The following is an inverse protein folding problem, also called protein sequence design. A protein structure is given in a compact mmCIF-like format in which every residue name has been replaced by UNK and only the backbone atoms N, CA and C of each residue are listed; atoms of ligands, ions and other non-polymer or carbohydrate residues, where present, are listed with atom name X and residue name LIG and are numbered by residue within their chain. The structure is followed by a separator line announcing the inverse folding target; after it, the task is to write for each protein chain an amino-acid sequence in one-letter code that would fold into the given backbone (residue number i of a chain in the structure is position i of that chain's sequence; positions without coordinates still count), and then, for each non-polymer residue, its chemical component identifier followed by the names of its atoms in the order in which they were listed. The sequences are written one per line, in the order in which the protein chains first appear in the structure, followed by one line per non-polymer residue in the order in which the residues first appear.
data_IF_799562213649
#
_entry.id   IF_799562213649
#
_cell.length_a   1.000
_cell.length_b   1.000
_cell.length_c   1.000
_cell.angle_alpha   90.00
_cell.angle_beta   90.00
_cell.angle_gamma   90.00
#
_symmetry.space_group_name_H-M   'P 1'
#
loop_
_entity.id
_entity.type
_entity.pdbx_description
1 polymer ?
#
# COMPACT_ATOMS: atom_id res chain seq x y z
N UNK A 1 -3.00 7.72 13.81
CA UNK A 1 -2.30 8.89 12.50
C UNK A 1 -1.82 7.33 11.73
N UNK A 2 -1.95 7.31 10.52
CA UNK A 2 -1.01 6.07 10.09
C UNK A 2 0.58 6.69 9.94
N UNK A 3 1.36 5.57 9.38
CA UNK A 3 2.93 5.78 9.23
C UNK A 3 3.03 6.80 8.05
N UNK A 4 2.37 6.77 6.98
CA UNK A 4 2.74 7.78 6.08
C UNK A 4 1.97 9.15 6.38
N UNK A 5 0.82 9.38 7.49
CA UNK A 5 0.85 10.68 8.08
C UNK A 5 1.61 11.21 9.05
N UNK A 6 1.71 10.23 9.97
CA UNK A 6 3.40 10.67 10.79
C UNK A 6 4.85 11.18 9.80
N UNK A 7 4.47 10.43 8.60
CA UNK A 7 6.20 10.74 8.11
C UNK A 7 6.00 11.93 7.33
N UNK A 8 5.14 12.46 6.84
CA UNK A 8 4.63 13.57 5.84
C UNK A 8 4.55 14.53 6.91
N UNK A 9 3.87 14.66 8.33
CA UNK A 9 3.99 15.78 9.21
C UNK A 9 5.43 16.11 10.00
N UNK A 10 6.02 14.78 9.68
CA UNK A 10 7.46 14.84 10.26
C UNK A 10 8.55 16.09 9.23
N UNK A 11 8.23 15.87 7.85
CA UNK A 11 8.86 16.44 6.90
C UNK A 11 8.34 17.92 6.81
N UNK A 12 7.36 17.88 6.99
CA UNK A 12 6.61 19.35 6.49
C UNK A 12 6.56 19.95 7.62
N UNK A 13 7.30 20.14 9.04
CA UNK A 13 7.56 20.86 9.93
C UNK A 13 8.82 21.18 9.39
N UNK A 14 9.61 20.77 8.77
CA UNK A 14 11.02 21.64 8.37
C UNK A 14 10.13 22.79 7.23
N UNK A 15 10.99 24.53 7.53
CA UNK A 15 10.51 25.51 7.56
C UNK A 15 10.32 25.87 5.32
N UNK A 16 11.81 25.66 5.46
CA UNK A 16 11.63 25.60 3.87
C UNK A 16 11.32 24.93 2.75
N UNK A 17 10.74 23.60 3.28
CA UNK A 17 10.05 22.61 2.66
C UNK A 17 8.09 22.90 2.51
N UNK A 18 7.67 23.32 3.96
CA UNK A 18 6.72 24.19 3.96
C UNK A 18 6.38 25.00 3.64
N UNK A 19 7.30 26.66 3.08
CA UNK A 19 7.10 27.42 2.72
C UNK A 19 7.12 27.29 0.98
N UNK A 20 7.71 26.37 0.91
CA UNK A 20 8.03 25.42 -0.52
C UNK A 20 6.77 24.96 -1.18
N UNK A 21 5.81 24.07 0.13
CA UNK A 21 4.92 23.20 -0.30
C UNK A 21 3.64 24.73 -1.05
N UNK A 22 3.57 25.51 0.37
CA UNK A 22 2.65 26.31 0.10
C UNK A 22 2.90 27.10 -1.52
N UNK A 23 4.57 27.73 -1.66
CA UNK A 23 4.61 28.34 -2.77
C UNK A 23 4.05 27.37 -4.20
N UNK A 24 4.73 26.43 -3.88
CA UNK A 24 4.22 25.26 -4.98
C UNK A 24 2.64 25.53 -5.29
N UNK A 25 1.82 24.89 -4.22
CA UNK A 25 0.53 24.08 -4.43
C UNK A 25 -0.46 25.90 -4.66
N UNK A 26 0.11 27.06 -4.07
CA UNK A 26 -1.02 27.97 -4.01
C UNK A 26 -0.54 29.19 -5.37
N UNK A 27 0.94 29.37 -5.24
CA UNK A 27 1.95 30.37 -5.77
C UNK A 27 2.28 30.30 -7.54
N UNK A 28 2.19 28.65 -7.82
CA UNK A 28 3.10 27.88 -9.08
C UNK A 28 4.35 28.44 -8.82
N UNK A 29 5.02 28.63 -7.53
CA UNK A 29 6.11 27.84 -7.44
C UNK A 29 7.15 29.50 -7.35
N UNK A 30 5.95 30.50 -7.33
CA UNK A 30 6.21 31.75 -7.01
C UNK A 30 6.88 31.76 -5.47
N UNK A 31 8.21 32.39 -5.36
CA UNK A 31 8.70 32.47 -3.51
C UNK A 31 7.92 33.69 -3.10
N UNK A 32 6.80 33.56 -2.65
CA UNK A 32 5.40 34.33 -1.70
C UNK A 32 6.35 34.16 -0.19
N UNK A 33 6.17 33.07 0.31
CA UNK A 33 6.40 32.61 1.13
C UNK A 33 7.58 32.44 1.51
N UNK A 34 8.39 33.21 2.55
CA UNK A 34 9.71 32.20 2.66
C UNK A 34 10.29 31.74 4.06
N UNK A 35 10.84 30.99 4.03
CA UNK A 35 10.90 29.99 5.13
C UNK A 35 11.31 30.89 6.48
N UNK A 36 12.20 31.73 6.74
CA UNK A 36 12.49 33.00 7.52
C UNK A 36 11.52 33.77 8.51
N UNK A 37 10.38 33.73 7.46
CA UNK A 37 9.21 34.14 7.72
C UNK A 37 8.04 33.22 8.57
N UNK A 38 8.64 32.36 8.38
CA UNK A 38 7.37 31.36 9.75
C UNK A 38 8.08 30.88 10.78
N UNK A 39 7.22 30.83 11.81
CA UNK A 39 7.09 30.47 12.85
C UNK A 39 6.57 29.02 13.45
N UNK A 40 7.21 28.46 13.98
CA UNK A 40 6.22 27.02 14.38
C UNK A 40 5.06 27.55 15.43
N UNK A 41 3.87 26.93 15.33
CA UNK A 41 2.72 26.96 16.00
C UNK A 41 2.12 25.88 16.14
N UNK A 42 2.59 24.66 15.96
CA UNK A 42 1.72 23.53 16.51
C UNK A 42 1.62 23.23 18.16
N UNK A 43 0.55 24.14 17.90
CA UNK A 43 0.08 23.84 19.39
C UNK A 43 -1.15 22.35 19.39
N UNK A 44 -1.59 21.89 20.34
CA UNK A 44 -2.43 20.67 20.73
C UNK A 44 -4.17 22.10 21.10
N UNK A 45 -5.12 21.79 19.70
CA UNK A 45 -6.08 22.48 20.09
C UNK A 45 -7.39 21.62 20.91
N UNK A 46 -7.52 21.96 22.41
CA UNK A 46 -8.54 21.40 22.99
C UNK A 46 -9.58 22.79 23.09
N UNK A 47 -10.36 21.74 22.22
CA UNK A 47 -11.67 22.68 22.45
C UNK A 47 -12.92 22.19 23.34
N UNK A 48 -12.57 22.90 24.40
CA UNK A 48 -13.69 22.32 25.33
C UNK A 48 -15.34 22.98 25.23
N UNK A 49 -16.21 22.51 24.53
CA UNK A 49 -17.38 22.61 24.06
C UNK A 49 -17.67 23.37 22.89
N UNK A 50 -17.87 23.07 21.84
CA UNK A 50 -17.90 23.76 20.65
C UNK A 50 -18.93 23.66 20.20
N UNK A 51 -20.33 24.37 19.55
CA UNK A 51 -20.50 25.76 20.36
C UNK A 51 -20.92 25.29 22.13
N UNK A 52 -20.46 26.38 23.15
CA UNK A 52 -20.91 26.44 24.34
C UNK A 52 -22.47 26.10 24.58
N UNK A 53 -22.42 24.93 25.47
CA UNK A 53 -23.66 24.44 25.75
C UNK A 53 -24.42 25.92 26.45
N UNK A 54 -25.20 26.51 26.24
CA UNK A 54 -26.10 27.63 27.03
C UNK A 54 -26.10 26.92 27.82
N UNK A 55 -26.14 27.19 29.65
CA UNK A 55 -26.47 26.35 30.54
C UNK A 55 -28.17 26.48 30.76
N UNK A 56 -28.67 25.62 30.64
CA UNK A 56 -29.83 25.02 30.76
C UNK A 56 -30.84 26.14 31.64
N UNK A 57 -31.77 27.10 31.55
CA UNK A 57 -32.43 27.55 32.46
C UNK A 57 -32.90 26.93 33.51
N UNK A 58 -32.20 27.43 34.89
CA UNK A 58 -32.95 26.82 35.93
C UNK A 58 -34.89 26.67 35.87
N UNK A 59 -35.32 25.81 35.64
CA UNK A 59 -36.65 25.48 35.82
C UNK A 59 -37.49 24.45 35.06
N UNK A 60 -37.43 22.90 35.09
CA UNK A 60 -37.67 22.35 35.18
C UNK A 60 -37.52 20.50 35.96
N UNK A 61 -38.19 20.47 36.97
CA UNK A 61 -38.00 19.23 37.76
C UNK A 61 -38.75 18.21 36.58
N UNK A 62 -37.71 17.19 36.14
CA UNK A 62 -38.01 15.44 36.16
C UNK A 62 -36.86 14.79 36.06
N UNK A 63 -37.09 13.97 37.13
CA UNK A 63 -36.64 12.55 37.02
C UNK A 63 -35.52 12.14 36.75
N UNK A 64 -34.86 11.78 37.82
CA UNK A 64 -33.56 10.85 38.29
C UNK A 64 -32.91 10.09 36.76
N UNK A 65 -32.07 10.92 36.02
CA UNK A 65 -30.83 10.57 35.23
C UNK A 65 -29.61 11.19 35.43
N UNK A 66 -28.89 9.75 35.78
CA UNK A 66 -27.46 10.61 36.45
C UNK A 66 -26.50 10.38 35.18
N UNK A 67 -26.64 11.35 34.75
CA UNK A 67 -26.19 12.04 33.51
C UNK A 67 -24.72 12.67 34.14
N UNK A 68 -23.65 11.61 34.55
CA UNK A 68 -22.28 11.65 34.83
C UNK A 68 -21.83 12.24 33.21
N UNK A 69 -22.37 13.00 32.65
CA UNK A 69 -21.55 13.71 31.50
C UNK A 69 -20.24 13.70 31.06
N UNK A 70 -19.50 12.44 30.98
CA UNK A 70 -18.03 13.36 30.96
C UNK A 70 -18.21 14.17 29.86
N UNK A 71 -17.53 15.59 30.21
CA UNK A 71 -16.80 16.53 28.97
C UNK A 71 -16.42 15.99 27.82
N UNK A 72 -16.76 14.84 27.00
CA UNK A 72 -16.20 14.78 25.78
C UNK A 72 -15.46 16.20 25.14
N UNK A 73 -14.14 16.39 25.96
CA UNK A 73 -13.41 17.07 25.18
C UNK A 73 -12.96 16.70 23.71
N UNK A 74 -13.51 17.65 22.64
CA UNK A 74 -13.40 17.24 21.23
C UNK A 74 -12.13 17.52 21.16
N UNK A 75 -10.62 16.82 20.82
CA UNK A 75 -9.44 17.01 20.74
C UNK A 75 -9.70 17.32 18.77
N UNK A 76 -8.86 18.68 18.08
CA UNK A 76 -8.59 18.70 17.24
C UNK A 76 -7.35 19.07 16.70
N UNK A 77 -6.41 18.03 16.09
CA UNK A 77 -5.63 18.29 15.92
C UNK A 77 -4.85 18.56 14.15
N UNK A 78 -4.33 19.21 14.25
CA UNK A 78 -3.52 20.11 13.23
C UNK A 78 -2.30 18.79 12.77
N UNK A 79 -1.88 18.81 11.45
CA UNK A 79 -0.58 17.73 11.35
C UNK A 79 -0.33 18.99 11.40
N UNK A 80 0.40 20.10 10.38
CA UNK A 80 1.37 21.07 10.73
C UNK A 80 0.60 22.57 10.20
N UNK A 81 1.42 23.39 11.47
CA UNK A 81 0.65 24.57 11.76
C UNK A 81 1.86 26.25 11.79
N UNK A 82 1.96 26.42 10.81
CA UNK A 82 2.98 28.12 11.15
C UNK A 82 2.20 29.16 11.31
N UNK A 83 3.22 29.78 11.70
CA UNK A 83 2.73 31.21 11.87
C UNK A 83 3.67 31.94 11.01
N UNK A 84 3.00 32.93 9.61
CA UNK A 84 3.80 33.49 9.07
C UNK A 84 3.79 35.10 9.25
N UNK A 85 5.16 35.64 9.53
CA UNK A 85 5.29 36.83 10.30
C UNK A 85 5.76 37.47 9.27
N UNK A 86 5.20 38.57 8.08
CA UNK A 86 5.56 39.69 7.34
C UNK A 86 5.05 40.73 8.07
N UNK A 87 6.41 41.27 8.29
CA UNK A 87 5.96 42.43 8.72
C UNK A 87 5.27 42.75 9.94
N UNK A 88 4.01 43.32 10.31
CA UNK A 88 3.01 43.57 11.17
C UNK A 88 1.52 42.68 10.76
N UNK A 89 1.87 41.96 9.96
CA UNK A 89 0.93 41.08 9.69
C UNK A 89 1.16 39.73 9.70
N UNK A 90 0.41 38.99 10.85
CA UNK A 90 0.85 37.72 11.41
C UNK A 90 -0.49 36.89 10.47
N UNK A 91 -0.15 35.76 9.92
CA UNK A 91 -1.34 34.85 9.19
C UNK A 91 -1.17 33.48 9.82
N UNK A 92 -1.87 32.75 9.86
CA UNK A 92 -1.92 31.02 9.96
C UNK A 92 -1.99 30.33 8.90
N UNK A 93 -0.79 29.47 8.41
CA UNK A 93 -0.59 28.55 7.17
C UNK A 93 -0.77 27.37 8.30
N UNK A 94 -1.71 26.43 7.63
CA UNK A 94 -1.83 25.11 8.38
C UNK A 94 -1.67 23.92 6.90
N UNK A 95 -1.53 23.10 6.71
CA UNK A 95 -1.16 21.62 6.36
C UNK A 95 -2.11 20.22 6.87
N UNK A 96 -3.45 19.81 6.40
CA UNK A 96 -4.20 18.78 6.66
C UNK A 96 -3.68 17.32 5.93
N UNK A 97 -2.66 16.54 6.53
CA UNK A 97 -2.41 15.35 5.26
C UNK A 97 -3.14 14.53 5.29
N UNK A 98 -3.44 13.54 4.07
CA UNK A 98 -4.63 12.97 3.81
C UNK A 98 -3.78 11.39 3.50
N UNK A 99 -3.75 10.51 4.21
CA UNK A 99 -2.80 8.75 3.05
C UNK A 99 -4.06 8.07 2.21
N UNK A 100 -5.37 8.86 3.18
CA UNK A 100 -6.85 8.02 2.37
C UNK A 100 -7.91 9.04 2.38
N UNK A 101 -8.90 8.62 1.21
CA UNK A 101 -9.87 9.76 1.20
C UNK A 101 -10.73 9.58 2.54
N UNK A 102 -10.80 10.57 2.90
CA UNK A 102 -12.22 11.21 4.04
C UNK A 102 -13.33 12.04 3.39
N UNK A 103 -14.30 11.33 3.36
CA UNK A 103 -15.38 12.14 2.87
C UNK A 103 -15.89 13.26 3.71
N UNK A 104 -15.42 13.54 4.82
CA UNK A 104 -15.60 14.25 5.47
C UNK A 104 -14.80 16.24 5.65
N UNK A 105 -13.88 15.87 4.68
CA UNK A 105 -12.66 16.98 4.99
C UNK A 105 -13.03 18.40 4.96
N UNK A 106 -13.97 18.91 3.89
CA UNK A 106 -14.75 20.45 3.66
C UNK A 106 -15.47 20.33 5.49
N UNK A 107 -15.74 19.24 5.90
CA UNK A 107 -16.57 20.04 7.44
C UNK A 107 -15.06 19.72 8.27
N UNK A 108 -14.44 19.42 8.08
CA UNK A 108 -13.04 18.58 9.12
C UNK A 108 -12.08 20.30 9.24
N UNK A 109 -11.96 20.52 7.68
CA UNK A 109 -11.16 21.57 7.20
C UNK A 109 -11.75 23.04 8.46
N UNK A 110 -13.07 23.07 7.83
CA UNK A 110 -13.79 24.44 8.12
C UNK A 110 -13.99 24.38 9.73
N UNK A 111 -14.28 23.04 10.50
CA UNK A 111 -13.90 23.09 12.02
C UNK A 111 -12.83 23.64 12.41
N UNK A 112 -11.41 23.14 11.69
CA UNK A 112 -10.30 23.93 12.12
C UNK A 112 -9.82 24.85 12.35
N UNK A 113 -10.49 25.38 11.27
CA UNK A 113 -10.19 27.20 11.00
C UNK A 113 -11.21 28.03 11.86
N UNK A 114 -12.62 27.20 12.34
CA UNK A 114 -13.52 27.74 13.30
C UNK A 114 -12.68 27.71 14.20
N UNK A 115 -12.35 26.73 14.61
CA UNK A 115 -11.75 26.60 16.05
C UNK A 115 -10.36 27.19 16.60
N UNK A 116 -9.87 27.96 15.00
CA UNK A 116 -8.47 28.37 14.93
C UNK A 116 -9.03 30.06 15.75
N UNK A 117 -10.32 30.47 14.61
CA UNK A 117 -10.73 31.58 14.88
C UNK A 117 -11.34 31.92 16.49
N UNK A 118 -12.30 30.97 16.44
CA UNK A 118 -12.40 30.98 18.72
C UNK A 118 -11.72 30.66 19.32
N UNK A 119 -10.18 30.23 19.32
CA UNK A 119 -9.14 30.70 20.18
C UNK A 119 -8.97 31.98 20.37
N UNK A 120 -8.82 32.58 18.79
CA UNK A 120 -8.29 34.19 18.56
C UNK A 120 -9.40 34.88 19.60
N UNK A 121 -10.76 34.84 19.65
CA UNK A 121 -11.57 36.06 20.27
C UNK A 121 -11.24 35.10 21.66
N UNK A 122 -11.35 33.84 21.70
CA UNK A 122 -11.09 33.59 23.34
C UNK A 122 -9.79 34.31 24.07
N UNK A 123 -8.79 34.40 23.59
CA UNK A 123 -7.64 35.42 23.62
C UNK A 123 -7.88 36.28 23.62
N UNK A 124 -8.61 37.26 23.14
CA UNK A 124 -8.74 38.73 23.23
C UNK A 124 -9.94 39.03 24.10
N UNK A 125 -10.89 38.15 24.21
CA UNK A 125 -11.81 38.18 25.51
C UNK A 125 -11.22 38.16 27.13
N UNK A 126 -9.76 37.29 26.84
CA UNK A 126 -9.20 37.33 28.21
C UNK A 126 -8.30 38.08 28.12
N UNK A 127 -7.58 39.07 27.01
CA UNK A 127 -6.48 39.92 27.28
C UNK A 127 -7.76 41.36 27.77
N UNK A 128 -9.09 41.67 27.77
CA UNK A 128 -9.57 42.42 27.71
C UNK A 128 -10.23 42.60 29.11
N UNK A 129 -10.73 40.94 29.99
CA UNK A 129 -10.23 41.13 31.50
C UNK A 129 -9.49 41.39 31.75
N UNK A 130 -8.30 40.96 31.82
CA UNK A 130 -7.14 41.29 32.30
C UNK A 130 -6.90 42.87 32.46
N UNK A 131 -7.00 43.67 31.33
CA UNK A 131 -7.16 45.08 31.49
C UNK A 131 -8.09 45.50 32.18
N UNK A 132 -9.59 45.13 32.44
CA UNK A 132 -10.09 45.71 33.46
C UNK A 132 -10.10 45.55 34.44
N UNK A 133 -9.31 44.72 35.20
CA UNK A 133 -8.67 44.07 36.47
C UNK A 133 -7.98 44.25 36.92
N UNK A 134 -6.96 44.93 36.11
CA UNK A 134 -5.71 45.63 36.90
C UNK A 134 -5.78 47.26 36.92
N UNK A 135 -7.29 47.66 36.67
CA UNK A 135 -6.83 49.15 36.31
C UNK A 135 -8.71 49.52 37.47
N UNK A 136 -8.74 49.05 39.15
CA UNK A 136 -9.48 49.91 39.81
C UNK A 136 -9.74 51.12 40.21
N UNK A 137 -8.41 52.02 39.30
CA UNK A 137 -8.25 53.32 39.50
C UNK A 137 -8.40 54.16 38.34
N UNK A 138 -8.49 53.50 37.03
CA UNK A 138 -8.37 54.45 36.32
C UNK A 138 -8.44 53.55 34.22
N UNK A 139 -9.51 53.64 34.16
CA UNK A 139 -9.67 52.51 32.59
C UNK A 139 -8.52 53.11 31.56
N UNK A 140 -7.87 52.35 31.24
CA UNK A 140 -7.40 52.60 29.91
C UNK A 140 -8.40 52.29 29.03
N UNK A 141 -9.47 51.75 29.29
CA UNK A 141 -10.79 51.49 27.84
C UNK A 141 -11.75 52.76 28.64
N UNK A 142 -11.37 54.28 28.68
CA UNK A 142 -12.11 54.87 29.26
C UNK A 142 -13.25 55.55 27.78
N UNK A 143 -12.76 55.05 26.94
CA UNK A 143 -13.43 55.59 25.81
C UNK A 143 -14.51 54.53 25.23
N UNK A 144 -14.33 52.93 25.62
CA UNK A 144 -15.19 51.76 24.74
C UNK A 144 -16.67 52.40 25.35
N UNK A 145 -16.99 51.95 24.07
CA UNK A 145 -18.72 51.88 23.91
C UNK A 145 -19.30 50.68 25.06
N UNK A 146 -20.41 51.02 25.06
CA UNK A 146 -21.48 49.72 25.84
C UNK A 146 -21.50 48.62 25.03
N UNK A 147 -21.28 48.36 23.74
CA UNK A 147 -21.38 47.66 22.63
C UNK A 147 -20.06 45.89 23.30
N UNK A 148 -19.13 47.07 23.07
CA UNK A 148 -17.53 46.99 23.51
C UNK A 148 -17.34 45.82 24.98
N UNK A 149 -17.93 46.43 25.47
CA UNK A 149 -18.23 45.93 27.12
C UNK A 149 -18.71 44.88 26.66
N UNK A 150 -19.97 44.97 26.24
CA UNK A 150 -20.55 43.86 26.69
C UNK A 150 -20.52 42.45 25.77
N UNK A 151 -19.58 43.00 24.76
CA UNK A 151 -19.16 41.54 23.59
C UNK A 151 -17.43 41.38 24.10
N UNK A 152 -16.95 42.18 24.92
CA UNK A 152 -15.26 42.24 25.42
C UNK A 152 -14.82 42.25 23.79
N UNK A 153 -15.12 42.57 23.29
CA UNK A 153 -13.92 42.76 22.48
C UNK A 153 -14.22 44.73 21.23
N UNK A 154 -12.97 45.07 21.21
CA UNK A 154 -12.98 46.16 20.64
C UNK A 154 -13.65 46.33 18.84
N UNK A 155 -13.88 46.86 18.78
CA UNK A 155 -14.36 47.19 17.56
C UNK A 155 -13.15 47.66 16.36
N UNK A 156 -12.25 47.60 16.93
CA UNK A 156 -10.69 47.45 15.98
C UNK A 156 -10.13 45.98 16.12
N UNK A 157 -10.59 45.74 16.90
CA UNK A 157 -9.69 44.00 16.80
C UNK A 157 -9.95 43.66 15.89
N UNK A 158 -8.85 42.62 14.88
CA UNK A 158 -9.02 42.04 13.55
C UNK A 158 -8.48 40.71 13.95
N UNK A 159 -9.32 39.64 13.42
CA UNK A 159 -8.12 38.26 14.04
C UNK A 159 -7.10 38.21 12.61
N UNK A 160 -6.73 37.19 12.91
CA UNK A 160 -6.04 36.63 11.75
C UNK A 160 -6.40 35.68 10.96
N UNK A 161 -6.23 35.90 9.48
CA UNK A 161 -6.57 35.30 8.45
C UNK A 161 -5.71 33.70 8.90
N UNK A 162 -6.96 31.94 8.66
CA UNK A 162 -6.00 31.28 8.27
C UNK A 162 -6.24 30.18 6.92
N UNK A 163 -5.52 30.18 6.72
CA UNK A 163 -5.19 29.14 5.79
C UNK A 163 -4.95 27.71 4.98
N UNK A 164 -5.68 27.43 4.95
CA UNK A 164 -5.62 25.83 5.22
C UNK A 164 -5.64 24.99 3.77
N UNK A 165 -4.57 24.08 3.78
CA UNK A 165 -4.51 23.18 3.10
C UNK A 165 -4.46 21.74 2.92
N UNK A 166 -5.43 21.11 2.07
CA UNK A 166 -5.60 19.75 2.43
C UNK A 166 -4.31 19.19 1.10
N UNK A 167 -3.53 18.31 1.89
CA UNK A 167 -2.55 17.11 1.25
C UNK A 167 -2.69 16.30 0.55
N UNK A 168 -3.16 15.32 -0.09
CA UNK A 168 -3.81 14.32 0.08
C UNK A 168 -2.82 13.64 -1.22
N UNK A 169 -1.93 12.70 -0.05
CA UNK A 169 -1.03 11.43 -0.15
C UNK A 169 -1.22 10.37 -0.25
N UNK A 170 -2.84 9.76 -0.74
CA UNK A 170 -3.25 8.62 -1.33
C UNK A 170 -2.85 7.99 -2.65
N UNK A 171 -3.20 6.84 -3.02
CA UNK A 171 -2.79 6.60 -4.01
C UNK A 171 -3.79 6.24 -5.27
N UNK A 172 -5.20 6.62 -4.51
CA UNK A 172 -6.51 6.38 -5.24
C UNK A 172 -6.69 7.44 -5.96
N UNK A 173 -7.19 7.74 -7.12
CA UNK A 173 -8.17 9.20 -7.50
C UNK A 173 -8.99 10.10 -6.11
N UNK A 174 -8.85 11.19 -6.09
CA UNK A 174 -9.95 11.69 -5.10
C UNK A 174 -11.30 11.98 -5.83
N UNK A 175 -11.96 10.86 -5.37
CA UNK A 175 -13.43 11.05 -5.43
C UNK A 175 -14.56 11.82 -4.45
N UNK A 176 -13.55 12.37 -3.29
CA UNK A 176 -14.37 12.66 -2.37
C UNK A 176 -15.00 14.33 -2.55
N UNK A 177 -15.56 15.05 -1.90
CA UNK A 177 -16.16 16.34 -1.66
C UNK A 177 -15.41 17.45 -1.63
N UNK A 178 -15.15 18.30 -2.63
CA UNK A 178 -14.14 19.24 -2.81
C UNK A 178 -14.91 20.53 -2.08
N UNK A 179 -16.07 20.98 -1.77
CA UNK A 179 -16.60 21.81 -1.65
C UNK A 179 -17.75 21.40 -0.21
N UNK A 180 -18.05 22.76 0.73
CA UNK A 180 -19.05 21.81 1.21
C UNK A 180 -20.24 21.82 1.01
N UNK A 181 -20.83 22.64 -0.31
CA UNK A 181 -21.79 21.84 -0.82
C UNK A 181 -22.16 20.82 -1.58
N UNK A 182 -20.97 20.29 -2.07
CA UNK A 182 -20.67 18.92 -2.21
C UNK A 182 -21.65 17.89 -1.38
N UNK A 183 -21.69 18.43 0.32
CA UNK A 183 -22.09 17.09 1.28
C UNK A 183 -23.85 17.82 1.50
N UNK A 184 -23.98 18.94 0.97
CA UNK A 184 -25.22 19.16 1.39
C UNK A 184 -26.52 18.79 0.59
N UNK A 185 -27.48 17.90 1.72
CA UNK A 185 -29.03 17.93 0.93
C UNK A 185 -29.67 19.16 0.46
N UNK A 186 -29.35 19.61 -0.55
CA UNK A 186 -29.99 20.48 -1.04
C UNK A 186 -31.71 20.08 -1.20
N UNK A 187 -32.61 20.61 -1.60
CA UNK A 187 -34.11 20.72 -1.78
C UNK A 187 -34.16 21.13 -3.23
N UNK A 188 -34.52 20.21 -4.76
CA UNK A 188 -34.38 20.81 -5.86
C UNK A 188 -35.06 22.34 -6.18
N UNK A 189 -36.36 22.58 -5.64
CA UNK A 189 -36.74 23.51 -5.68
C UNK A 189 -36.74 24.52 -4.57
N UNK A 190 -35.27 24.77 -4.16
CA UNK A 190 -34.71 25.87 -3.12
C UNK A 190 -33.74 26.68 -3.37
N UNK A 191 -33.97 27.48 -4.45
CA UNK A 191 -33.23 28.45 -5.54
C UNK A 191 -32.69 29.35 -4.49
N UNK A 192 -33.83 29.85 -3.33
CA UNK A 192 -34.02 31.08 -2.81
C UNK A 192 -33.08 31.10 -1.65
N UNK A 193 -33.01 29.57 -0.43
CA UNK A 193 -32.40 29.50 0.24
C UNK A 193 -31.07 29.13 -0.42
N UNK A 194 -30.58 28.75 -0.73
CA UNK A 194 -29.29 28.35 -1.30
C UNK A 194 -28.47 29.49 -1.69
N UNK A 195 -29.13 30.73 -1.63
CA UNK A 195 -28.33 31.87 -2.05
C UNK A 195 -27.76 32.62 -0.84
N UNK A 196 -28.73 32.04 0.40
CA UNK A 196 -27.78 32.40 1.28
C UNK A 196 -26.93 31.48 2.00
N UNK A 197 -27.08 30.32 1.71
CA UNK A 197 -25.90 29.37 1.91
C UNK A 197 -24.03 30.24 1.57
N UNK A 198 -23.66 29.88 2.11
CA UNK A 198 -22.06 30.12 2.52
C UNK A 198 -21.12 29.34 2.44
N UNK A 199 -20.84 28.77 1.20
CA UNK A 199 -19.61 27.30 0.45
C UNK A 199 -18.67 27.84 1.49
N UNK A 200 -17.90 26.36 1.78
CA UNK A 200 -16.48 26.03 2.10
C UNK A 200 -15.44 25.75 1.34
N UNK A 201 -15.00 25.72 0.02
CA UNK A 201 -14.14 25.55 -0.83
C UNK A 201 -12.81 24.45 0.39
N UNK A 202 -12.63 23.62 -0.26
CA UNK A 202 -11.40 22.58 0.06
C UNK A 202 -10.20 23.47 -0.57
N UNK A 203 -9.33 23.27 -0.10
CA UNK A 203 -7.78 24.02 -0.79
C UNK A 203 -7.15 22.44 -1.12
N UNK A 204 -7.52 21.38 -1.83
CA UNK A 204 -6.92 20.39 -2.11
C UNK A 204 -6.13 20.28 -3.06
N UNK A 205 -4.66 19.44 -2.32
CA UNK A 205 -3.30 19.41 -3.54
C UNK A 205 -3.37 17.73 -3.28
N UNK A 206 -3.46 16.94 -4.28
CA UNK A 206 -3.23 15.27 -4.98
C UNK A 206 -2.45 15.46 -5.11
N UNK A 207 -1.16 14.61 -4.54
CA UNK A 207 0.02 14.16 -5.26
C UNK A 207 -0.55 13.55 -7.04
N UNK A 208 -0.77 12.24 -6.42
CA UNK A 208 -1.35 11.61 -8.16
C UNK A 208 -2.40 12.05 -8.86
N UNK A 209 -2.71 13.33 -8.55
CA UNK A 209 -3.37 14.29 -9.92
C UNK A 209 -2.38 14.91 -10.48
N UNK A 210 -1.38 15.39 -9.80
CA UNK A 210 -0.49 16.55 -10.37
C UNK A 210 0.92 15.33 -11.19
N UNK A 211 1.00 16.40 -12.27
CA UNK A 211 2.36 16.54 -12.82
C UNK A 211 3.44 17.13 -12.95
N UNK A 212 4.83 16.98 -12.69
CA UNK A 212 5.56 17.41 -13.19
C UNK A 212 6.56 17.88 -11.59
N UNK A 213 5.96 18.67 -10.99
CA UNK A 213 6.41 19.02 -9.54
C UNK A 213 7.54 20.21 -9.30
N UNK A 214 7.81 20.93 -10.47
CA UNK A 214 8.97 21.53 -11.38
C UNK A 214 8.76 23.30 -10.46
N UNK A 215 7.14 23.55 -9.86
CA UNK A 215 6.88 24.63 -9.27
C UNK A 215 7.66 24.25 -7.44
N UNK A 216 8.94 23.02 -7.38
CA UNK A 216 8.60 22.80 -5.81
C UNK A 216 10.24 22.98 -5.97
N UNK A 217 10.77 24.07 -4.44
CA UNK A 217 12.22 23.81 -5.33
C UNK A 217 13.34 22.94 -4.43
N UNK A 218 12.47 22.38 -3.31
CA UNK A 218 13.46 21.84 -2.20
C UNK A 218 13.00 20.45 -2.60
N UNK A 219 13.37 19.35 -1.53
CA UNK A 219 13.28 17.85 -2.01
C UNK A 219 11.59 17.30 -1.65
N UNK A 220 10.87 18.06 -1.31
CA UNK A 220 10.05 18.33 -1.60
C UNK A 220 9.02 17.69 -3.19
N UNK A 221 9.95 18.34 -4.20
CA UNK A 221 10.12 17.75 -5.76
C UNK A 221 10.17 16.27 -5.61
N UNK A 222 11.45 15.46 -5.16
CA UNK A 222 11.90 14.12 -5.07
C UNK A 222 10.71 13.45 -4.30
N UNK A 223 10.31 14.16 -3.26
CA UNK A 223 9.49 13.14 -2.74
C UNK A 223 8.39 12.95 -3.32
N UNK A 224 7.77 13.91 -3.81
CA UNK A 224 6.31 13.80 -4.67
C UNK A 224 6.53 13.23 -5.90
N UNK A 225 7.69 12.99 -7.12
CA UNK A 225 7.77 12.66 -8.06
C UNK A 225 7.24 11.10 -7.87
N UNK A 226 8.57 11.07 -6.56
CA UNK A 226 9.04 8.92 -6.24
C UNK A 226 7.69 9.06 -5.69
N UNK A 227 6.26 9.50 -5.14
CA UNK A 227 5.15 9.18 -4.87
C UNK A 227 4.13 8.98 -5.83
N UNK A 228 3.78 9.93 -6.78
CA UNK A 228 3.79 10.03 -7.98
C UNK A 228 3.81 8.55 -9.10
N UNK A 229 5.17 8.08 -8.67
CA UNK A 229 5.22 6.94 -9.45
C UNK A 229 5.49 5.26 -9.03
N UNK A 230 4.86 5.66 -7.52
CA UNK A 230 4.95 4.13 -6.56
C UNK A 230 4.27 2.92 -6.75
N UNK A 231 3.06 3.04 -7.93
CA UNK A 231 2.20 1.85 -8.14
C UNK A 231 3.07 1.66 -9.25
N UNK A 232 4.29 2.17 -10.19
CA UNK A 232 4.38 1.76 -11.87
C UNK A 232 6.11 1.55 -11.18
N UNK A 233 6.59 0.30 -10.87
CA UNK A 233 7.62 0.10 -10.95
C UNK A 233 8.54 0.31 -12.17
N UNK A 234 8.19 0.45 -13.25
CA UNK A 234 8.98 0.79 -14.69
C UNK A 234 9.62 2.68 -14.26
N UNK A 235 8.43 3.42 -14.40
CA UNK A 235 8.31 4.68 -13.88
C UNK A 235 9.08 5.01 -12.83
N UNK A 236 8.60 4.39 -11.52
CA UNK A 236 9.65 4.55 -10.58
C UNK A 236 11.21 3.78 -10.32
N UNK A 237 11.70 3.08 -11.08
CA UNK A 237 12.65 2.92 -11.72
C UNK A 237 13.67 3.94 -12.48
N UNK A 238 13.00 4.32 -13.44
CA UNK A 238 13.13 4.75 -14.19
C UNK A 238 13.54 6.76 -13.87
N UNK A 239 12.62 6.85 -12.42
CA UNK A 239 12.90 7.98 -11.59
C UNK A 239 14.04 8.22 -10.46
N UNK A 240 14.19 7.21 -10.34
CA UNK A 240 15.69 6.71 -9.42
C UNK A 240 16.80 6.78 -10.11
N UNK A 241 16.74 6.73 -11.82
CA UNK A 241 17.93 6.64 -12.40
C UNK A 241 18.53 8.41 -12.17
N UNK A 242 17.32 9.26 -12.25
CA UNK A 242 17.58 10.71 -12.23
C UNK A 242 19.05 11.41 -11.40
N UNK A 243 19.65 11.97 -11.66
CA UNK A 243 21.04 12.64 -10.85
C UNK A 243 20.28 13.01 -9.50
N UNK A 244 19.27 13.62 -9.42
CA UNK A 244 18.68 14.47 -8.38
C UNK A 244 18.57 13.15 -7.14
N UNK A 245 18.19 11.70 -7.77
CA UNK A 245 18.39 11.11 -6.21
C UNK A 245 19.83 10.22 -5.79
N UNK A 246 20.71 10.59 -6.41
CA UNK A 246 21.89 10.25 -6.35
C UNK A 246 22.92 10.95 -5.26
N UNK A 247 22.14 11.36 -4.65
CA UNK A 247 22.88 12.52 -3.36
C UNK A 247 21.57 13.05 -2.63
N UNK A 248 20.59 12.24 -1.83
CA UNK A 248 19.44 12.43 -0.91
C UNK A 248 20.29 12.98 0.97
N UNK A 249 19.40 13.68 1.21
CA UNK A 249 19.76 13.56 2.81
C UNK A 249 19.08 12.89 3.26
N UNK A 250 19.49 12.82 4.38
CA UNK A 250 18.48 11.78 5.42
C UNK A 250 17.17 11.51 5.51
N UNK A 251 16.49 13.03 5.82
CA UNK A 251 15.17 13.15 5.88
C UNK A 251 14.24 12.47 4.50
N UNK A 252 14.77 12.89 3.21
CA UNK A 252 13.99 12.76 2.50
C UNK A 252 14.68 11.01 1.85
N UNK A 253 15.34 10.48 2.23
CA UNK A 253 15.30 9.40 1.82
C UNK A 253 14.76 8.69 2.68
N UNK A 254 14.42 8.87 3.93
CA UNK A 254 13.57 7.73 5.27
C UNK A 254 12.26 8.58 4.10
N UNK A 255 11.68 9.32 3.63
CA UNK A 255 10.36 9.96 3.67
C UNK A 255 9.97 9.28 2.20
N UNK A 256 11.48 8.91 1.53
CA UNK A 256 10.60 8.59 0.22
C UNK A 256 10.31 6.88 0.01
N UNK A 257 11.11 6.24 1.22
CA UNK A 257 11.60 5.24 1.57
C UNK A 257 10.25 4.43 2.47
N UNK A 258 9.73 5.11 3.03
CA UNK A 258 8.44 4.99 3.91
C UNK A 258 6.92 5.33 2.93
N UNK A 259 7.05 6.34 2.18
CA UNK A 259 5.88 6.68 1.19
C UNK A 259 5.50 5.99 0.11
N UNK A 260 6.94 5.16 -0.44
CA UNK A 260 6.80 5.00 -1.50
C UNK A 260 6.57 2.68 -1.39
N UNK A 261 6.58 2.43 0.32
CA UNK A 261 6.36 1.53 1.27
C UNK A 261 7.94 0.36 0.96
N UNK A 262 8.77 0.75 0.64
CA UNK A 262 9.99 0.26 0.62
C UNK A 262 10.81 -0.28 1.39
N UNK A 263 10.42 -1.17 2.18
CA UNK A 263 11.11 -1.33 4.05
C UNK A 263 12.62 -1.64 3.29
N UNK A 264 12.76 -2.35 2.14
CA UNK A 264 14.40 -2.53 1.95
C UNK A 264 15.48 -1.58 2.13
N UNK A 265 15.22 -0.42 1.21
CA UNK A 265 15.72 1.25 1.65
C UNK A 265 16.11 1.34 2.87
N UNK A 266 14.97 1.09 3.28
CA UNK A 266 14.89 1.57 5.02
C UNK A 266 15.99 0.58 6.43
N UNK A 267 16.27 -0.64 5.88
CA UNK A 267 16.41 -1.71 6.45
C UNK A 267 18.03 -1.59 5.59
N UNK A 268 18.63 -0.97 4.53
CA UNK A 268 19.99 -1.08 3.84
C UNK A 268 20.80 0.26 3.80
N UNK A 269 20.03 1.26 4.05
CA UNK A 269 20.50 3.07 4.12
C UNK A 269 22.01 2.90 4.19
N UNK A 270 22.49 2.63 5.15
CA UNK A 270 23.98 2.88 5.78
C UNK A 270 24.74 2.63 4.55
N UNK A 271 24.61 1.67 3.78
CA UNK A 271 24.89 1.08 2.96
C UNK A 271 25.29 1.90 1.50
N UNK A 272 24.60 2.70 1.63
CA UNK A 272 24.60 3.35 0.20
C UNK A 272 25.06 5.11 0.82
N UNK A 273 25.61 5.17 1.73
CA UNK A 273 26.15 6.43 2.28
C UNK A 273 26.96 6.95 1.36
N UNK A 274 26.52 8.03 0.67
CA UNK A 274 28.33 8.37 0.39
C UNK A 274 28.37 9.92 0.59
N UNK A 275 29.08 10.48 0.23
CA UNK A 275 30.08 12.00 0.47
C UNK A 275 30.18 12.99 -0.66
N UNK A 276 29.47 14.03 -1.03
CA UNK A 276 29.61 14.41 -2.30
C UNK A 276 29.86 16.35 -1.84
N UNK A 277 31.11 16.38 -2.08
CA UNK A 277 31.98 17.85 -1.33
C UNK A 277 32.40 17.54 0.04
N UNK A 278 31.15 18.25 0.98
CA UNK A 278 31.65 18.74 2.43
C UNK A 278 30.10 17.85 3.09
N UNK A 279 29.30 17.13 2.42
CA UNK A 279 27.86 17.06 2.54
C UNK A 279 27.66 15.68 2.62
N UNK A 280 27.14 14.52 3.92
CA UNK A 280 27.09 13.70 3.82
C UNK A 280 25.58 13.65 2.77
N UNK A 281 25.38 12.31 2.28
CA UNK A 281 24.36 11.78 1.62
C UNK A 281 24.17 10.29 1.07
N UNK A 282 22.67 10.18 0.52
CA UNK A 282 22.91 8.97 0.22
C UNK A 282 22.28 8.34 -1.11
N UNK A 283 22.90 7.65 -1.86
CA UNK A 283 22.63 7.43 -3.43
C UNK A 283 21.37 6.60 -3.65
N UNK A 284 20.56 6.54 -3.53
CA UNK A 284 19.19 5.70 -3.93
C UNK A 284 19.02 5.33 -5.22
N UNK A 285 19.83 5.80 -6.21
CA UNK A 285 19.96 5.63 -7.57
C UNK A 285 20.54 4.06 -7.34
N UNK A 286 21.91 3.99 -6.29
CA UNK A 286 22.50 2.45 -6.80
C UNK A 286 21.55 1.88 -5.92
N UNK A 287 21.28 2.10 -4.86
CA UNK A 287 20.48 1.27 -3.95
C UNK A 287 19.38 0.77 -4.83
N UNK A 288 18.65 1.04 -5.45
CA UNK A 288 17.52 0.23 -6.50
C UNK A 288 18.31 -0.30 -7.61
N UNK A 289 19.34 -0.62 -8.33
CA UNK A 289 19.97 -0.99 -8.92
C UNK A 289 21.09 -2.20 -8.27
N UNK A 290 20.85 -2.41 -7.22
CA UNK A 290 21.59 -3.28 -6.12
C UNK A 290 20.12 -4.27 -5.31
N UNK A 291 19.50 -3.62 -5.55
CA UNK A 291 18.03 -4.35 -4.55
C UNK A 291 17.35 -4.98 -5.76
N UNK A 292 17.34 -4.63 -7.42
CA UNK A 292 17.28 -4.95 -8.43
C UNK A 292 17.49 -6.48 -8.82
N UNK A 293 18.79 -6.16 -8.66
CA UNK A 293 20.03 -7.09 -9.18
C UNK A 293 20.02 -8.33 -8.33
N UNK A 294 19.58 -8.28 -7.06
CA UNK A 294 19.53 -8.92 -5.89
C UNK A 294 18.22 -9.81 -6.46
N UNK A 295 16.88 -9.07 -6.47
CA UNK A 295 15.75 -9.87 -6.61
C UNK A 295 15.86 -10.69 -8.23
N UNK A 296 16.41 -10.59 -9.54
CA UNK A 296 16.60 -10.82 -10.12
C UNK A 296 17.51 -12.03 -9.93
N UNK A 297 18.49 -12.22 -8.83
CA UNK A 297 19.39 -13.25 -8.42
C UNK A 297 18.59 -14.17 -8.08
N UNK A 298 17.45 -13.79 -7.19
CA UNK A 298 16.79 -14.69 -5.90
C UNK A 298 15.66 -15.41 -7.59
N UNK A 299 15.23 -14.58 -8.34
CA UNK A 299 14.40 -14.92 -9.19
C UNK A 299 14.33 -15.89 -10.04
N UNK A 300 16.76 -16.26 -10.65
CA UNK A 300 16.78 -16.97 -11.36
C UNK A 300 17.21 -18.43 -10.22
N UNK A 301 17.49 -18.19 -8.83
CA UNK A 301 17.41 -19.60 -8.16
C UNK A 301 16.38 -20.02 -7.76
N UNK A 302 15.10 -19.32 -7.69
CA UNK A 302 14.20 -20.30 -7.47
C UNK A 302 13.65 -21.06 -9.07
N UNK A 303 13.88 -20.01 -9.83
CA UNK A 303 13.09 -20.66 -11.33
C UNK A 303 14.45 -21.83 -11.37
N UNK A 304 15.16 -21.81 -11.17
CA UNK A 304 16.71 -23.02 -11.28
C UNK A 304 16.04 -24.13 -10.35
N UNK A 305 15.89 -23.90 -9.23
CA UNK A 305 15.25 -24.97 -8.19
C UNK A 305 13.46 -25.85 -8.69
N UNK A 306 12.70 -24.41 -9.35
CA UNK A 306 11.38 -25.49 -9.33
C UNK A 306 11.79 -25.93 -10.38
N UNK A 307 12.78 -25.82 -11.87
CA UNK A 307 12.99 -26.31 -12.97
C UNK A 307 13.52 -27.93 -12.68
N UNK A 308 14.38 -27.76 -12.12
CA UNK A 308 15.38 -29.16 -11.86
C UNK A 308 13.92 -29.54 -11.21
N UNK A 309 12.65 -29.31 -10.04
CA UNK A 309 11.80 -30.36 -9.41
C UNK A 309 10.55 -30.81 -10.41
N UNK A 310 10.87 -30.15 -11.33
CA UNK A 310 9.64 -30.35 -12.38
C UNK A 310 10.66 -31.52 -12.68
N UNK A 311 11.27 -31.33 -13.65
CA UNK A 311 12.26 -31.72 -14.67
C UNK A 311 12.61 -33.70 -13.83
N UNK A 312 12.59 -33.53 -12.84
CA UNK A 312 13.25 -34.96 -12.26
C UNK A 312 11.54 -35.42 -12.33
N UNK A 313 10.65 -34.58 -11.85
CA UNK A 313 9.00 -35.70 -11.67
C UNK A 313 8.63 -36.25 -13.21
N UNK A 314 8.69 -35.23 -14.16
CA UNK A 314 8.39 -35.63 -15.24
C UNK A 314 9.11 -36.72 -15.73
N UNK A 315 10.78 -36.44 -15.62
CA UNK A 315 11.42 -37.69 -15.79
C UNK A 315 11.03 -39.23 -15.23
N UNK A 316 10.83 -38.85 -13.98
CA UNK A 316 10.21 -40.00 -13.40
C UNK A 316 9.16 -40.58 -13.87
N UNK A 317 7.85 -39.98 -14.31
CA UNK A 317 6.73 -40.24 -14.76
C UNK A 317 7.33 -40.90 -16.01
N UNK A 318 8.09 -40.47 -17.24
CA UNK A 318 7.76 -40.80 -18.25
C UNK A 318 9.14 -42.31 -18.23
N UNK A 319 10.08 -42.12 -17.63
CA UNK A 319 10.76 -43.75 -16.86
C UNK A 319 9.47 -44.70 -16.63
N UNK A 320 8.76 -44.32 -15.57
CA UNK A 320 8.16 -45.68 -15.58
C UNK A 320 6.53 -45.80 -16.60
N UNK A 321 6.53 -44.67 -17.13
CA UNK A 321 5.64 -45.61 -18.17
C UNK A 321 6.82 -46.21 -19.60
N UNK A 322 7.55 -45.50 -19.53
CA UNK A 322 8.39 -46.29 -21.03
C UNK A 322 8.74 -47.83 -20.59
N UNK A 323 9.07 -47.90 -19.35
CA UNK A 323 9.53 -48.93 -18.67
C UNK A 323 8.48 -50.46 -18.16
N UNK A 324 7.23 -49.70 -18.09
CA UNK A 324 6.22 -50.58 -18.01
C UNK A 324 6.03 -50.94 -19.21
N UNK A 325 5.84 -50.13 -20.43
CA UNK A 325 5.45 -50.11 -21.60
C UNK A 325 6.65 -50.91 -22.40
N UNK A 326 7.96 -51.49 -22.26
CA UNK A 326 8.89 -51.81 -22.56
C UNK A 326 8.76 -53.58 -22.00
N UNK A 327 8.94 -53.26 -20.59
CA UNK A 327 8.29 -54.61 -19.48
C UNK A 327 7.44 -55.54 -20.49
N UNK A 328 6.21 -54.56 -20.61
CA UNK A 328 4.46 -55.42 -21.07
C UNK A 328 5.05 -56.31 -22.51
N UNK A 329 5.71 -55.60 -23.18
CA UNK A 329 6.00 -56.05 -24.42
C UNK A 329 7.46 -57.21 -24.51
N UNK A 330 8.50 -57.16 -23.70
CA UNK A 330 9.10 -58.06 -23.66
C UNK A 330 8.50 -59.60 -23.28
N UNK A 331 7.80 -59.51 -22.14
CA UNK A 331 7.06 -60.13 -21.42
C UNK A 331 5.81 -60.38 -22.30
N UNK A 332 5.45 -60.37 -23.34
CA UNK A 332 4.53 -60.64 -24.18
C UNK A 332 5.04 -61.92 -25.39
N UNK A 333 6.64 -61.32 -25.65
CA UNK A 333 7.37 -61.87 -26.46
C UNK A 333 7.86 -63.20 -26.13
N UNK A 334 8.33 -63.27 -24.70
CA UNK A 334 8.93 -64.36 -24.10
C UNK A 334 7.86 -65.18 -23.83
N UNK A 335 6.80 -64.34 -23.01
CA UNK A 335 5.38 -65.84 -22.80
C UNK A 335 4.80 -66.56 -23.95
N UNK A 336 4.89 -65.86 -25.07
CA UNK A 336 4.16 -66.16 -26.44
C UNK A 336 5.32 -67.42 -27.38
N UNK A 337 6.47 -67.09 -26.78
CA UNK A 337 7.49 -67.94 -26.85
C UNK A 337 7.81 -69.20 -26.32
N UNK A 338 7.66 -69.05 -24.66
CA UNK A 338 7.77 -70.36 -23.86
C UNK A 338 6.51 -70.92 -24.24
N UNK A 339 5.61 -70.41 -24.91
CA UNK A 339 3.64 -71.46 -24.80
C UNK A 339 3.58 -71.57 -26.07
N UNK A 340 4.69 -71.91 -27.29
CA UNK A 340 4.38 -72.28 -28.39
C UNK A 340 5.65 -73.29 -27.82
N UNK A 341 6.85 -73.48 -27.54
CA UNK A 341 7.44 -74.35 -27.18
C UNK A 341 6.80 -75.41 -26.07
N UNK A 342 6.56 -74.88 -25.01
CA UNK A 342 5.70 -75.79 -24.20
C UNK A 342 4.56 -76.69 -25.09
N UNK A 343 4.12 -76.09 -26.07
CA UNK A 343 2.65 -76.54 -26.72
C UNK A 343 3.53 -77.73 -27.65
N UNK A 344 4.76 -77.61 -28.26
CA UNK A 344 5.37 -78.27 -29.14
C UNK A 344 5.81 -79.59 -28.14
N UNK A 345 6.28 -79.58 -27.24
CA UNK A 345 6.86 -80.35 -26.09
C UNK A 345 5.48 -81.52 -25.71
N UNK A 346 4.09 -80.83 -25.45
CA UNK A 346 3.16 -81.45 -25.32
C UNK A 346 2.51 -82.24 -25.82
N UNK A 347 3.00 -81.96 -27.21
CA UNK A 347 2.25 -82.43 -28.50
C UNK A 347 3.24 -83.28 -29.15
N UNK A 348 4.39 -83.60 -29.23
CA UNK A 348 5.40 -84.44 -28.95
C UNK A 348 5.25 -85.61 -27.88
N UNK A 349 4.65 -85.42 -26.40
CA UNK A 349 4.64 -86.17 -25.36
C UNK A 349 3.36 -86.90 -25.48
N UNK A 350 2.61 -86.25 -26.80
CA UNK A 350 1.26 -87.20 -26.32
C UNK A 350 1.37 -87.76 -27.62
N UNK A 351 2.01 -87.29 -29.01
CA UNK A 351 2.22 -88.65 -30.26
C UNK A 351 3.28 -89.73 -29.76
N UNK A 352 4.30 -89.82 -28.55
CA UNK A 352 4.81 -90.66 -28.26
C UNK A 352 4.37 -91.31 -27.29
N UNK A 353 3.10 -90.73 -26.87
CA UNK A 353 2.26 -91.91 -25.84
C UNK A 353 1.26 -92.72 -26.75
N UNK A 354 0.76 -91.64 -27.58
CA UNK A 354 -0.39 -92.86 -29.25
C UNK A 354 0.69 -93.90 -29.53
N UNK A 355 1.85 -93.54 -30.25
CA UNK A 355 2.97 -94.82 -30.37
C UNK A 355 3.19 -95.78 -29.61
N UNK A 356 3.31 -95.46 -28.03
CA UNK A 356 3.78 -96.51 -27.27
C UNK A 356 2.47 -97.27 -27.21
N UNK A 357 1.32 -97.07 -26.99
CA UNK A 357 -0.26 -97.62 -26.92
C UNK A 357 -0.41 -98.69 -27.99
N UNK A 358 -0.29 -97.85 -29.37
CA UNK A 358 -0.18 -99.12 -30.76
C UNK A 358 1.15 -99.39 -30.73
N UNK A 359 2.19 -99.87 -30.39
CA UNK A 359 3.25 -100.33 -30.28
C UNK A 359 2.66 -101.97 -29.51
N UNK A 360 2.26 -101.20 -27.93
CA UNK A 360 1.51 -102.61 -26.92
C UNK A 360 0.01 -103.49 -27.44
N UNK A 361 -0.34 -102.34 -28.48
CA UNK A 361 -1.66 -103.22 -29.00
C UNK A 361 -1.16 -103.99 -30.13
N UNK A 362 -0.24 -104.50 -30.46
CA UNK A 362 0.48 -105.51 -31.49
C UNK A 362 0.04 -104.80 -32.93
N UNK A 363 0.20 -103.01 -33.11
CA UNK A 363 0.23 -102.76 -34.74
C UNK A 363 1.57 -102.50 -34.87
N UNK A 364 1.95 -103.12 -36.30
CA UNK A 364 3.61 -103.06 -36.82
C UNK A 364 3.78 -101.10 -36.94
N UNK A 365 4.83 -100.95 -36.78
CA UNK A 365 5.94 -99.82 -37.39
C UNK A 365 5.59 -98.79 -38.66
N UNK A 366 5.15 -99.78 -39.57
CA UNK A 366 4.70 -99.33 -40.69
C UNK A 366 3.83 -99.08 -40.67
N UNK A 367 2.36 -99.21 -40.25
CA UNK A 367 0.83 -99.30 -40.06
C UNK A 367 0.66 -97.61 -39.24
N UNK A 368 2.03 -97.75 -38.14
CA UNK A 368 1.74 -96.29 -36.78
C UNK A 368 2.22 -95.38 -37.73
N UNK A 369 3.07 -95.16 -38.70
CA UNK A 369 3.62 -94.47 -39.44
C UNK A 369 3.04 -93.78 -40.23
N UNK A 370 2.33 -94.81 -40.83
CA UNK A 370 0.77 -94.27 -41.84
C UNK A 370 -0.09 -93.55 -41.20
N UNK A 371 -0.40 -94.16 -40.27
CA UNK A 371 -1.61 -93.36 -39.79
C UNK A 371 -1.61 -92.04 -38.89
N UNK A 372 -0.67 -92.05 -38.20
CA UNK A 372 0.09 -90.93 -37.49
C UNK A 372 0.57 -89.53 -38.21
N UNK A 373 0.81 -90.40 -39.59
CA UNK A 373 2.21 -89.44 -40.74
C UNK A 373 3.33 -88.86 -40.34
N UNK A 374 3.47 -90.07 -39.48
CA UNK A 374 4.88 -89.43 -38.46
C UNK A 374 6.16 -90.06 -39.46
N UNK A 375 7.46 -89.51 -38.58
CA UNK A 375 8.65 -90.09 -39.23
C UNK A 375 9.24 -91.45 -38.55
N UNK A 376 9.17 -92.46 -39.45
CA UNK A 376 9.58 -93.62 -38.71
C UNK A 376 10.35 -93.60 -38.32
N UNK A 377 11.45 -92.89 -37.73
CA UNK A 377 12.48 -92.54 -36.83
C UNK A 377 11.95 -92.16 -35.18
N UNK A 378 10.98 -91.51 -35.29
CA UNK A 378 10.13 -91.31 -34.22
C UNK A 378 9.56 -92.08 -33.46
N UNK A 379 9.11 -93.72 -33.84
CA UNK A 379 8.65 -94.78 -34.03
C UNK A 379 9.54 -96.07 -33.46
N UNK A 380 10.71 -95.91 -33.90
CA UNK A 380 11.76 -96.80 -33.68
C UNK A 380 12.25 -95.98 -32.16
N UNK A 381 12.32 -94.87 -32.17
CA UNK A 381 13.21 -94.30 -30.70
C UNK A 381 12.09 -94.90 -29.21
N UNK A 382 10.57 -94.80 -29.96
CA UNK A 382 9.67 -95.09 -28.47
C UNK A 382 9.76 -96.64 -28.34
N UNK A 383 9.90 -97.11 -29.32
CA UNK A 383 9.72 -98.65 -28.98
C UNK A 383 11.23 -99.28 -28.94
N UNK A 384 12.41 -98.55 -29.13
CA UNK A 384 13.56 -98.51 -28.05
C UNK A 384 13.84 -98.24 -27.07
N UNK A 385 12.62 -97.46 -25.87
CA UNK A 385 12.66 -96.95 -25.02
C UNK A 385 11.43 -97.82 -23.80
N UNK A 386 11.12 -98.76 -24.95
CA UNK A 386 9.67 -99.95 -23.96
C UNK A 386 10.19 -100.99 -24.08
N UNK A 387 11.64 -101.29 -24.68
CA UNK A 387 12.90 -102.04 -24.25
C UNK A 387 13.72 -101.86 -22.95
#
# INVERSE_FOLDING_TARGET
MGKYDTCMREFLQNKERFADFFNGCCFQGEQVIRAEELQDASEMYIIENFPPEKPAAKGADTLGYNSRQSQRKTQFFRDVKMYLCSGTALQILAVENQSYIDYSMPVRCMGYDAAEYYRQLKAKKRRWNLMNRRQKGSSIISGATSHEKLSGILKTDRLQPVYTVCLYSGTDPWDGPRTLSDMMAFHPNDNYLRFLFRDYPLNLFCVNEHSGFDEFHTDLRQLFRAMNCRKDKQKLTELMGDKLYSHLNEDTWDAIAVMTDNAALLQNKEAFRNTYGNQEGFNMCQALDELMADKMNEGILIGKHEGILIGKHEGILIGKREGKHEGILIGKREGKHEGILLEKQNSEAKIRTIISNMLAGGISCENICRFLECDPSLVEQVQAGIQ
#
